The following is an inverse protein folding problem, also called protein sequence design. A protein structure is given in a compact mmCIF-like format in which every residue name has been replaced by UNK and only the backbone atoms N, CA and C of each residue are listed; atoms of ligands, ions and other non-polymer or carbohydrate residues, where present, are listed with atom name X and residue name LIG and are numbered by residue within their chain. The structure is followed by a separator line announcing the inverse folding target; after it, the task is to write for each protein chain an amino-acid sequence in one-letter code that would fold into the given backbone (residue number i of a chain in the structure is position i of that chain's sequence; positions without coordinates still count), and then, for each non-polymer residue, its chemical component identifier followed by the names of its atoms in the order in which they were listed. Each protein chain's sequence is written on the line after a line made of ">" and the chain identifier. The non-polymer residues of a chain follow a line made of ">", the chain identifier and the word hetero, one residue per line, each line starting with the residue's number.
data_IF_479649330457
#
_entry.id   IF_479649330457
#
_cell.length_a   1.000
_cell.length_b   1.000
_cell.length_c   1.000
_cell.angle_alpha   90.00
_cell.angle_beta   90.00
_cell.angle_gamma   90.00
#
_symmetry.space_group_name_H-M   'P 1'
#
loop_
_entity.id
_entity.type
_entity.pdbx_description
1 polymer ?
#
# COMPACT_ATOMS: atom_id res chain seq x y z
N UNK A 1 11.15 9.44 -7.58
CA UNK A 1 12.55 9.24 -7.28
C UNK A 1 12.86 10.16 -6.04
N UNK A 2 12.32 11.50 -5.67
CA UNK A 2 12.90 12.12 -4.89
C UNK A 2 12.08 11.90 -3.83
N UNK A 3 10.87 11.38 -3.22
CA UNK A 3 10.07 10.69 -2.77
C UNK A 3 10.38 9.25 -2.14
N UNK A 4 10.66 8.53 -3.13
CA UNK A 4 11.87 7.39 -2.92
C UNK A 4 12.71 7.93 -1.69
N UNK A 5 13.59 8.40 -2.12
CA UNK A 5 14.91 9.13 -1.38
C UNK A 5 14.57 9.54 0.44
N UNK A 6 13.09 9.99 0.40
CA UNK A 6 13.23 10.89 1.76
C UNK A 6 12.18 9.32 3.05
N UNK A 7 11.44 8.95 1.45
CA UNK A 7 10.76 7.18 2.49
C UNK A 7 11.85 6.59 3.15
N UNK A 8 13.15 6.08 2.17
CA UNK A 8 13.86 5.14 2.86
C UNK A 8 14.68 5.80 3.69
N UNK A 9 15.08 7.43 3.79
CA UNK A 9 15.14 8.01 5.35
C UNK A 9 14.96 8.16 6.37
N UNK A 10 13.47 7.99 6.44
CA UNK A 10 12.33 8.19 7.25
C UNK A 10 12.02 7.41 7.84
N UNK A 11 11.67 6.15 6.73
CA UNK A 11 11.71 4.52 7.30
C UNK A 11 12.76 4.18 8.64
N UNK A 12 14.19 4.23 8.01
CA UNK A 12 15.25 3.92 8.65
C UNK A 12 15.26 4.59 10.07
N UNK A 13 15.10 5.65 10.28
CA UNK A 13 14.99 6.34 11.77
C UNK A 13 13.58 5.65 12.43
N UNK A 14 12.32 5.82 11.90
CA UNK A 14 11.19 5.35 12.44
C UNK A 14 10.58 4.33 12.55
N UNK A 15 11.24 3.40 11.46
CA UNK A 15 11.14 1.76 11.67
C UNK A 15 10.10 1.69 10.72
N UNK A 16 10.58 0.55 9.69
CA UNK A 16 10.08 -0.09 8.62
C UNK A 16 8.26 -0.23 8.80
N UNK A 17 8.17 -1.10 9.80
CA UNK A 17 6.80 -1.20 10.17
C UNK A 17 5.74 -0.88 10.44
N UNK A 18 6.00 0.81 11.08
CA UNK A 18 5.07 1.82 11.34
C UNK A 18 4.85 2.57 10.40
N UNK A 19 5.85 2.85 9.32
CA UNK A 19 5.52 3.65 8.23
C UNK A 19 5.14 2.94 7.14
N UNK A 20 5.10 2.07 7.00
CA UNK A 20 3.84 1.09 6.22
C UNK A 20 2.71 0.80 6.75
N UNK A 21 2.31 0.99 7.93
CA UNK A 21 1.34 0.94 8.66
C UNK A 21 0.52 2.65 8.44
N UNK A 22 1.00 3.41 8.68
CA UNK A 22 1.04 4.96 8.18
C UNK A 22 0.53 4.82 6.60
N UNK A 23 1.86 4.42 6.10
CA UNK A 23 1.42 4.69 4.64
C UNK A 23 -0.55 3.69 4.35
N UNK A 24 0.02 2.36 4.51
CA UNK A 24 -1.66 1.72 4.64
C UNK A 24 -3.20 2.72 4.57
N UNK A 25 -3.24 3.71 6.32
CA UNK A 25 -3.64 4.14 6.58
C UNK A 25 -4.41 5.19 5.55
N UNK A 26 -3.00 6.38 4.97
CA UNK A 26 -2.58 7.46 4.33
C UNK A 26 -3.91 7.01 3.05
N UNK A 27 -3.78 5.61 2.27
CA UNK A 27 -3.86 5.35 1.40
C UNK A 27 -5.53 5.07 1.39
N UNK A 28 -6.18 4.40 2.55
CA UNK A 28 -7.37 4.14 2.50
C UNK A 28 -7.81 5.64 2.79
N UNK A 29 -7.34 6.53 3.44
CA UNK A 29 -7.95 8.17 3.57
C UNK A 29 -7.95 8.68 1.99
N UNK A 30 -6.97 8.00 1.06
CA UNK A 30 -6.76 8.88 -0.33
C UNK A 30 -8.08 8.26 -1.31
N UNK A 31 -8.49 6.79 -0.68
CA UNK A 31 -9.63 6.23 -1.43
C UNK A 31 -11.21 6.71 -0.83
N UNK A 32 -10.92 7.26 0.44
CA UNK A 32 -12.04 7.59 1.09
C UNK A 32 -12.71 8.90 0.51
N UNK A 33 -11.71 10.05 0.34
CA UNK A 33 -11.35 11.36 -0.79
C UNK A 33 -12.13 10.69 -2.14
N UNK A 34 -11.78 9.77 -2.99
CA UNK A 34 -12.20 9.38 -4.11
C UNK A 34 -14.08 9.51 -4.28
N UNK A 35 -14.29 8.56 -2.98
CA UNK A 35 -15.78 7.84 -2.86
C UNK A 35 -16.44 9.42 -2.58
N UNK A 36 -15.89 10.70 -1.71
CA UNK A 36 -16.97 11.78 -1.33
C UNK A 36 -17.00 12.78 -2.02
N UNK A 37 -15.62 13.19 -3.13
CA UNK A 37 -15.67 14.30 -3.12
C UNK A 37 -15.00 14.74 -4.89
N UNK A 38 -16.04 15.08 -6.08
CA UNK A 38 -16.19 15.15 -7.07
C UNK A 38 -15.87 16.09 -7.78
N UNK A 39 -15.20 16.75 -7.39
CA UNK A 39 -14.65 17.95 -7.55
C UNK A 39 -13.14 18.12 -8.79
N UNK A 40 -13.08 18.35 -9.71
CA UNK A 40 -12.03 18.28 -10.83
C UNK A 40 -10.80 18.47 -10.01
N UNK A 41 -10.66 19.96 -9.38
CA UNK A 41 -9.76 20.30 -8.39
C UNK A 41 -9.41 18.65 -7.28
N UNK A 42 -10.44 18.45 -6.51
CA UNK A 42 -9.88 17.42 -5.65
C UNK A 42 -9.53 16.12 -6.63
N UNK A 43 -10.01 16.06 -7.35
CA UNK A 43 -9.49 14.82 -8.26
C UNK A 43 -7.99 14.84 -8.41
N UNK A 44 -7.26 15.93 -8.93
CA UNK A 44 -6.52 16.16 -9.37
C UNK A 44 -5.32 15.98 -8.08
N UNK A 45 -5.94 17.25 -7.09
CA UNK A 45 -5.13 17.32 -5.52
C UNK A 45 -4.84 15.61 -5.16
N UNK A 46 -5.85 14.67 -4.97
CA UNK A 46 -5.98 13.40 -4.82
C UNK A 46 -5.01 12.59 -5.33
N UNK A 47 -4.75 12.42 -6.72
CA UNK A 47 -3.58 11.60 -7.05
C UNK A 47 -2.27 11.83 -6.86
N UNK A 48 -2.19 13.75 -6.63
CA UNK A 48 -0.95 14.11 -6.57
C UNK A 48 -0.56 13.41 -5.13
N UNK A 49 -1.28 13.48 -4.45
CA UNK A 49 -1.08 12.69 -2.68
C UNK A 49 -0.93 10.97 -3.25
N UNK A 50 -2.12 11.06 -3.61
CA UNK A 50 -1.48 8.97 -4.33
C UNK A 50 -0.05 9.12 -5.00
N UNK A 51 0.38 9.93 -5.89
CA UNK A 51 2.04 9.71 -6.57
C UNK A 51 2.91 9.99 -5.10
N UNK A 52 2.64 10.57 -4.37
CA UNK A 52 3.13 11.29 -3.02
C UNK A 52 3.39 9.86 -2.19
N UNK A 53 2.86 9.25 -1.60
CA UNK A 53 2.20 7.98 -1.16
C UNK A 53 2.86 6.96 -1.78
N UNK A 54 2.40 6.39 -2.74
CA UNK A 54 3.32 5.49 -3.99
C UNK A 54 4.37 5.79 -3.74
N UNK A 55 5.44 6.94 -4.10
CA UNK A 55 6.51 7.24 -4.17
C UNK A 55 7.06 6.85 -2.65
N UNK A 56 6.53 6.75 -1.59
CA UNK A 56 7.18 6.91 -0.28
C UNK A 56 7.04 5.54 0.53
N UNK A 57 5.93 4.88 0.40
CA UNK A 57 5.66 3.54 1.10
C UNK A 57 6.09 2.33 0.01
N UNK A 58 5.78 2.26 -0.94
CA UNK A 58 5.97 1.02 -1.81
C UNK A 58 7.58 0.73 -1.90
N UNK A 59 8.80 1.51 -1.96
CA UNK A 59 9.91 0.90 -1.51
C UNK A 59 10.00 0.70 -0.36
N UNK A 60 9.36 0.93 0.75
CA UNK A 60 9.73 0.73 2.03
C UNK A 60 9.31 -0.47 2.33
N UNK A 61 7.99 -1.20 1.86
CA UNK A 61 7.56 -2.08 1.56
C UNK A 61 7.92 -3.46 1.16
N UNK A 62 8.51 -3.10 0.54
CA UNK A 62 9.70 -3.95 -0.15
C UNK A 62 10.72 -4.84 0.66
N UNK A 63 10.80 -3.19 0.47
CA UNK A 63 12.51 -3.04 1.49
C UNK A 63 12.36 -3.77 2.64
N UNK A 64 11.11 -3.72 3.24
CA UNK A 64 10.53 -4.57 4.80
C UNK A 64 10.94 -6.06 4.78
N UNK A 65 10.09 -6.70 3.87
CA UNK A 65 9.51 -7.98 3.22
C UNK A 65 11.13 -8.41 2.74
N UNK A 66 12.17 -7.78 2.20
CA UNK A 66 13.34 -8.19 1.84
C UNK A 66 14.64 -8.39 3.38
N UNK A 67 13.66 -7.47 4.26
CA UNK A 67 14.58 -8.00 5.38
C UNK A 67 13.80 -8.98 6.50
N UNK A 68 12.74 -9.57 6.00
CA UNK A 68 11.85 -10.54 6.68
C UNK A 68 12.87 -11.98 6.63
N UNK A 69 13.33 -12.18 5.07
CA UNK A 69 13.50 -13.36 4.11
C UNK A 69 15.77 -13.78 4.42
N UNK A 70 16.46 -14.25 4.54
CA UNK A 70 17.58 -14.49 4.20
C UNK A 70 18.00 -14.28 2.85
N UNK A 71 18.81 -13.50 2.25
CA UNK A 71 19.43 -13.29 0.77
C UNK A 71 19.19 -14.13 0.26
N UNK A 72 19.87 -15.64 0.55
CA UNK A 72 19.50 -16.61 -0.68
C UNK A 72 18.37 -17.10 -1.24
N UNK A 73 17.05 -16.23 0.10
CA UNK A 73 15.72 -16.77 -0.31
C UNK A 73 15.08 -15.96 -0.85
N UNK A 74 15.73 -14.47 -1.56
CA UNK A 74 14.98 -13.31 -1.51
C UNK A 74 14.26 -13.41 -3.27
N UNK A 75 14.67 -14.25 -4.06
CA UNK A 75 14.04 -14.50 -5.40
C UNK A 75 12.83 -15.20 -5.18
N UNK A 76 12.52 -16.20 -4.19
CA UNK A 76 11.47 -16.50 -3.45
C UNK A 76 10.37 -16.05 -3.07
N UNK A 77 11.06 -15.05 -2.44
CA UNK A 77 10.10 -13.79 -1.78
C UNK A 77 9.34 -13.20 -2.42
N UNK A 78 10.34 -12.01 -3.12
CA UNK A 78 9.23 -11.53 -3.99
C UNK A 78 8.88 -12.50 -5.24
N UNK A 79 9.15 -14.02 -5.46
CA UNK A 79 8.62 -14.43 -6.39
C UNK A 79 6.74 -14.55 -5.94
N UNK A 80 7.04 -15.01 -4.70
CA UNK A 80 5.72 -15.04 -3.16
C UNK A 80 4.53 -13.77 -3.64
N UNK A 81 5.67 -12.99 -3.09
CA UNK A 81 4.97 -10.86 -3.10
C UNK A 81 4.36 -10.83 -4.72
N UNK A 82 4.90 -10.24 -5.76
CA UNK A 82 4.57 -10.09 -6.71
C UNK A 82 3.40 -11.54 -7.81
N UNK A 83 3.52 -13.06 -7.39
CA UNK A 83 3.11 -13.94 -7.79
C UNK A 83 1.18 -13.67 -6.83
N UNK A 84 1.48 -13.41 -5.24
CA UNK A 84 0.25 -13.08 -4.82
C UNK A 84 -0.29 -11.60 -4.90
N UNK A 85 0.15 -10.39 -5.21
CA UNK A 85 0.08 -9.23 -6.05
C UNK A 85 -0.27 -9.50 -7.35
N UNK A 86 -0.33 -10.79 -8.15
CA UNK A 86 -0.57 -10.62 -9.93
C UNK A 86 -2.12 -11.35 -9.66
N UNK A 87 -2.02 -12.95 -8.47
CA UNK A 87 -3.16 -13.49 -8.58
C UNK A 87 -4.02 -12.64 -7.82
N UNK A 88 -3.85 -11.53 -6.82
CA UNK A 88 -5.35 -10.94 -6.46
C UNK A 88 -5.72 -9.47 -7.11
N UNK A 89 -4.48 -9.66 -8.10
CA UNK A 89 -5.22 -7.99 -8.87
C UNK A 89 -5.97 -8.35 -10.14
N UNK A 90 -6.33 -9.40 -10.89
CA UNK A 90 -7.61 -10.18 -11.60
C UNK A 90 -8.67 -10.20 -10.75
N UNK A 91 -9.27 -10.84 -9.58
CA UNK A 91 -10.60 -11.11 -9.06
C UNK A 91 -10.54 -9.35 -8.87
N UNK A 92 -9.80 -8.50 -7.88
CA UNK A 92 -9.78 -6.98 -7.49
C UNK A 92 -10.00 -6.06 -8.64
N UNK A 93 -9.92 -6.02 -9.47
CA UNK A 93 -9.93 -5.60 -10.61
C UNK A 93 -11.79 -6.09 -11.59
N UNK A 94 -11.68 -6.78 -11.65
CA UNK A 94 -13.28 -7.57 -11.58
C UNK A 94 -14.34 -6.98 -10.63
N UNK A 95 -14.17 -7.22 -9.36
CA UNK A 95 -14.83 -7.26 -8.36
C UNK A 95 -14.95 -5.11 -8.47
N UNK A 96 -14.10 -4.78 -8.79
CA UNK A 96 -13.73 -3.22 -8.34
C UNK A 96 -14.93 -2.60 -9.94
N UNK A 97 -14.47 -3.00 -10.83
CA UNK A 97 -15.44 -2.71 -12.00
C UNK A 97 -17.06 -2.95 -11.91
N UNK A 98 -17.01 -4.23 -11.16
CA UNK A 98 -18.95 -4.78 -11.35
C UNK A 98 -19.20 -3.80 -9.76
N UNK A 99 -18.80 -3.36 -8.81
CA UNK A 99 -19.28 -2.70 -7.66
C UNK A 99 -19.15 -1.31 -8.47
N UNK A 100 -18.30 -0.94 -8.98
CA UNK A 100 -18.06 0.48 -9.98
C UNK A 100 -19.63 0.54 -10.87
N UNK A 101 -20.13 -0.36 -12.05
CA UNK A 101 -20.98 -0.65 -12.77
C UNK A 101 -22.43 -0.56 -12.15
N UNK A 102 -22.32 -1.15 -11.11
CA UNK A 102 -24.14 -1.59 -10.63
C UNK A 102 -24.28 -0.86 -9.11
N UNK A 103 -23.51 0.00 -8.79
CA UNK A 103 -23.79 0.83 -7.46
C UNK A 103 -22.90 2.34 -7.33
N UNK A 104 -22.09 2.51 -8.25
CA UNK A 104 -21.31 3.94 -8.88
C UNK A 104 -19.49 3.31 -8.05
N UNK A 105 -18.97 4.44 -8.81
CA UNK A 105 -17.36 4.59 -8.15
C UNK A 105 -17.38 4.50 -6.41
N UNK A 106 -18.47 5.72 -5.82
CA UNK A 106 -18.22 5.92 -4.46
C UNK A 106 -18.31 4.68 -3.90
N UNK A 107 -19.14 3.37 -4.17
CA UNK A 107 -18.72 2.25 -3.53
C UNK A 107 -17.74 1.37 -3.74
N UNK A 108 -17.08 1.90 -5.02
CA UNK A 108 -15.83 0.81 -5.24
C UNK A 108 -14.79 1.35 -4.58
N UNK A 109 -14.49 3.09 -4.67
CA UNK A 109 -13.29 3.32 -3.97
C UNK A 109 -13.93 3.17 -2.43
N UNK A 110 -15.02 2.94 -1.12
CA UNK A 110 -15.43 3.20 -0.33
C UNK A 110 -14.71 1.05 -0.23
N UNK A 111 -14.86 0.43 -0.93
CA UNK A 111 -14.38 -1.00 -0.64
C UNK A 111 -13.29 -1.17 -0.85
N UNK A 112 -12.60 -0.53 -1.66
CA UNK A 112 -10.84 -0.37 -1.71
C UNK A 112 -10.22 0.17 -0.69
N UNK A 113 -10.69 1.48 -0.11
CA UNK A 113 -10.39 1.62 1.20
C UNK A 113 -10.24 0.93 2.49
N UNK A 114 -11.16 0.24 2.90
CA UNK A 114 -12.07 -0.64 3.60
C UNK A 114 -10.84 -1.70 3.39
N UNK A 115 -10.61 -2.34 2.34
CA UNK A 115 -9.58 -3.25 2.23
C UNK A 115 -8.08 -3.10 2.36
N UNK A 116 -8.07 -1.75 1.98
CA UNK A 116 -6.66 -1.25 2.94
C UNK A 116 -6.68 -0.61 4.30
N UNK A 117 -7.35 -0.63 4.97
CA UNK A 117 -8.40 -1.05 6.53
C UNK A 117 -7.49 -2.20 7.19
N UNK A 118 -8.07 -3.19 6.06
CA UNK A 118 -8.00 -4.95 6.58
C UNK A 118 -6.65 -4.87 6.44
N UNK A 119 -5.69 -4.66 5.25
CA UNK A 119 -4.07 -4.83 5.04
C UNK A 119 -3.88 -4.32 6.08
N UNK A 120 -3.66 -2.87 6.77
CA UNK A 120 -3.31 -2.25 7.25
C UNK A 120 -3.16 -3.34 8.88
N UNK A 121 -4.62 -3.87 9.29
CA UNK A 121 -4.72 -4.37 10.39
C UNK A 121 -3.85 -5.99 10.21
N UNK A 122 -3.73 -7.12 9.54
CA UNK A 122 -2.90 -7.78 9.16
C UNK A 122 -1.34 -7.69 9.19
N UNK A 123 -0.76 -6.42 8.84
CA UNK A 123 0.53 -6.03 8.81
C UNK A 123 0.69 -5.88 10.23
N UNK A 124 -0.22 -5.19 10.91
CA UNK A 124 0.09 -5.05 12.35
C UNK A 124 0.57 -6.00 13.41
N UNK A 125 -0.21 -7.30 12.64
CA UNK A 125 0.05 -8.67 13.15
C UNK A 125 1.22 -9.29 13.19
N UNK A 126 1.86 -8.81 11.96
CA UNK A 126 3.42 -9.14 11.56
C UNK A 126 4.38 -8.86 12.60
N UNK A 127 4.90 -9.63 13.30
CA UNK A 127 6.15 -9.37 14.02
C UNK A 127 7.47 -8.40 13.58
N UNK A 128 7.91 -7.68 13.97
CA UNK A 128 9.21 -7.03 13.62
C UNK A 128 10.06 -7.40 13.27
N UNK A 129 10.99 -7.74 11.94
CA UNK A 129 12.07 -8.85 12.25
C UNK A 129 12.73 -8.04 12.90
N UNK A 130 13.31 -8.57 14.34
CA UNK A 130 14.87 -8.18 15.11
C UNK A 130 16.02 -8.06 14.28
N UNK A 131 16.11 -6.43 14.39
CA UNK A 131 17.38 -6.26 13.58
C UNK A 131 18.40 -7.78 14.16
N UNK A 132 18.74 -8.77 13.39
CA UNK A 132 19.76 -9.20 13.79
C UNK A 132 21.01 -8.84 13.68
N UNK A 133 21.66 -8.79 14.65
CA UNK A 133 23.15 -7.90 14.83
C UNK A 133 23.79 -7.71 13.60
N UNK A 134 24.22 -7.31 12.61
CA UNK A 134 25.12 -7.05 11.58
C UNK A 134 26.70 -7.29 12.45
#
# INVERSE_FOLDING_TARGET
>A
MVSTLLGGKISDKVGRKPMVITGWIYYAAIYLLFAFLETRGVLITTFLLYGVYFGLTEPVERAWVASLVPQKLMGRAFGYYNGAIGIASLPASLIFGLIWQKWGYEYAFVTGGLFALLGCVLISGVKEARRAEL
#
